data_IF_553905516086
#
_entry.id   IF_553905516086
#
_cell.length_a   1.000
_cell.length_b   1.000
_cell.length_c   1.000
_cell.angle_alpha   90.00
_cell.angle_beta   90.00
_cell.angle_gamma   90.00
#
_symmetry.space_group_name_H-M   'P 1'
#
loop_
_entity.id
_entity.type
_entity.pdbx_description
1 polymer ?
#
# COMPACT_ATOMS: atom_id res chain seq x y z
N UNK A 1 -20.73 4.57 -21.27
CA UNK A 1 -18.76 4.56 -20.44
C UNK A 1 -17.85 3.86 -21.21
N UNK A 2 -17.13 3.37 -21.32
CA UNK A 2 -15.76 2.89 -22.04
C UNK A 2 -15.54 2.40 -21.39
N UNK A 3 -14.54 1.49 -21.52
CA UNK A 3 -13.54 0.74 -20.40
C UNK A 3 -12.14 1.04 -21.36
N UNK A 4 -10.86 1.10 -20.35
CA UNK A 4 -9.82 0.85 -21.01
C UNK A 4 -9.48 2.44 -21.33
N UNK A 5 -8.54 2.47 -22.30
CA UNK A 5 -7.82 3.51 -23.20
C UNK A 5 -8.48 5.09 -22.68
N UNK A 6 -9.88 5.32 -22.76
CA UNK A 6 -10.90 6.40 -22.74
C UNK A 6 -10.36 6.83 -20.91
N UNK A 7 -10.72 5.53 -20.32
CA UNK A 7 -11.02 5.74 -18.71
C UNK A 7 -9.26 6.25 -18.62
N UNK A 8 -8.31 5.86 -18.94
CA UNK A 8 -6.68 5.99 -18.44
C UNK A 8 -6.63 7.46 -18.59
N UNK A 9 -6.99 8.54 -19.27
CA UNK A 9 -6.80 9.80 -19.55
C UNK A 9 -6.95 10.55 -18.24
N UNK A 10 -8.18 10.12 -17.33
CA UNK A 10 -8.70 10.56 -15.89
C UNK A 10 -7.96 10.19 -15.06
N UNK A 11 -7.28 9.64 -14.73
CA UNK A 11 -6.02 9.03 -13.54
C UNK A 11 -5.17 9.68 -13.24
N UNK A 12 -5.45 10.86 -12.79
CA UNK A 12 -4.79 12.15 -11.99
C UNK A 12 -4.50 12.30 -10.59
N UNK A 13 -5.50 10.99 -10.08
CA UNK A 13 -5.67 11.43 -8.58
C UNK A 13 -4.69 10.53 -8.22
N UNK A 14 -3.89 10.78 -7.18
CA UNK A 14 -3.03 10.11 -6.49
C UNK A 14 -3.68 9.16 -4.92
N UNK A 15 -3.85 8.31 -5.10
CA UNK A 15 -4.23 7.61 -3.98
C UNK A 15 -3.52 6.93 -2.78
N UNK A 16 -2.53 6.57 -3.22
CA UNK A 16 -1.38 6.07 -2.28
C UNK A 16 0.01 6.65 -2.00
N UNK A 17 0.57 6.89 -1.33
CA UNK A 17 1.87 7.45 -1.17
C UNK A 17 2.89 6.43 -0.46
N UNK A 18 4.19 7.10 -0.26
CA UNK A 18 5.35 6.39 0.59
C UNK A 18 5.00 6.37 1.88
N UNK A 19 4.83 5.17 2.38
CA UNK A 19 4.74 4.80 4.10
C UNK A 19 5.31 5.26 4.66
N UNK A 20 5.76 5.70 5.76
CA UNK A 20 7.06 6.47 6.76
C UNK A 20 7.51 5.70 7.41
N UNK A 21 6.57 4.62 7.85
CA UNK A 21 7.44 3.27 8.65
C UNK A 21 7.78 2.12 7.96
N UNK A 22 7.28 1.83 6.37
CA UNK A 22 8.04 0.88 5.75
C UNK A 22 8.38 1.13 4.46
N UNK A 23 8.03 2.21 4.22
CA UNK A 23 9.04 2.81 2.80
C UNK A 23 8.67 2.59 1.49
N UNK A 24 7.12 1.64 1.15
CA UNK A 24 6.69 1.07 0.73
C UNK A 24 5.56 2.31 -0.06
N UNK A 25 4.86 2.66 -1.19
CA UNK A 25 4.11 3.27 -2.07
C UNK A 25 3.14 2.52 -1.49
N UNK A 26 2.21 2.26 -0.38
CA UNK A 26 0.84 1.83 0.01
C UNK A 26 0.21 2.60 1.07
N UNK A 27 0.92 3.83 1.68
CA UNK A 27 -0.10 5.04 2.36
C UNK A 27 -0.90 5.33 1.92
N UNK A 28 -2.11 4.57 1.81
CA UNK A 28 -3.55 5.39 1.60
C UNK A 28 -3.62 7.19 1.71
N UNK A 29 -4.03 7.88 1.28
CA UNK A 29 -4.03 9.15 1.55
C UNK A 29 -5.60 9.38 2.37
N UNK A 30 -6.68 9.48 1.68
CA UNK A 30 -8.02 9.61 1.91
C UNK A 30 -7.83 8.96 3.45
N UNK A 31 -7.70 7.16 3.23
CA UNK A 31 -7.81 6.08 4.62
C UNK A 31 -7.07 6.50 5.88
N UNK A 32 -6.03 7.32 5.57
CA UNK A 32 -4.51 7.52 6.28
C UNK A 32 -4.18 6.14 6.82
N UNK A 33 -4.19 5.19 6.21
CA UNK A 33 -3.59 3.49 6.74
C UNK A 33 -2.37 2.94 5.47
N UNK A 34 -1.64 2.53 6.09
CA UNK A 34 -0.89 1.53 5.13
C UNK A 34 -1.42 0.64 4.89
N UNK A 35 -1.81 0.27 3.52
CA UNK A 35 -1.86 -1.08 3.19
C UNK A 35 -0.95 -2.05 3.39
N UNK A 36 0.38 -1.82 3.08
CA UNK A 36 1.27 -3.09 3.66
C UNK A 36 1.38 -2.95 5.07
N UNK A 37 2.12 -2.34 5.61
CA UNK A 37 2.37 -2.40 7.26
C UNK A 37 1.13 -2.14 8.22
N UNK A 38 0.04 -1.78 7.78
CA UNK A 38 -0.72 -0.96 8.54
C UNK A 38 -0.71 0.39 9.56
N UNK A 39 0.34 0.74 9.30
CA UNK A 39 0.37 2.05 9.93
C UNK A 39 -0.95 3.23 9.52
N UNK A 40 -1.20 3.72 11.24
CA UNK A 40 -0.71 3.99 11.97
C UNK A 40 -0.87 3.42 13.11
N UNK A 41 -1.22 1.92 13.18
CA UNK A 41 -1.33 0.95 14.06
C UNK A 41 -0.27 0.26 14.58
N UNK A 42 -0.45 0.16 16.04
CA UNK A 42 1.26 -0.31 16.89
C UNK A 42 1.32 -1.84 16.24
N UNK A 43 1.08 -2.38 16.18
CA UNK A 43 0.92 -4.02 15.52
C UNK A 43 1.19 -3.64 14.10
N UNK A 44 2.30 -4.52 13.37
CA UNK A 44 2.46 -5.17 12.13
C UNK A 44 1.34 -5.51 11.43
N UNK A 45 0.87 -5.25 10.22
CA UNK A 45 -0.27 -6.00 9.14
C UNK A 45 0.61 -7.25 9.10
N UNK A 46 0.00 -8.37 9.43
CA UNK A 46 0.70 -9.94 8.75
C UNK A 46 -0.84 -10.87 8.68
N UNK A 47 -0.93 -11.36 7.69
CA UNK A 47 -2.09 -12.26 7.66
C UNK A 47 -1.02 -13.39 7.41
N UNK A 48 -2.12 -14.54 8.13
CA UNK A 48 -1.70 -15.93 8.33
C UNK A 48 -1.55 -16.68 6.11
N UNK A 49 -2.73 -16.32 5.96
CA UNK A 49 -2.71 -16.81 4.18
C UNK A 49 -1.14 -15.72 3.21
N UNK A 50 -0.75 -15.25 4.52
CA UNK A 50 -0.04 -13.87 3.04
C UNK A 50 1.96 -14.65 3.30
N UNK A 51 1.68 -15.85 3.14
CA UNK A 51 3.18 -16.38 3.32
C UNK A 51 4.22 -15.70 2.84
N UNK A 52 4.12 -14.77 1.64
CA UNK A 52 5.27 -14.38 0.78
C UNK A 52 5.51 -12.99 1.00
N UNK A 53 4.39 -12.00 2.13
CA UNK A 53 4.37 -11.19 1.89
C UNK A 53 5.79 -10.55 2.77
N UNK A 54 6.23 -8.96 2.15
CA UNK A 54 7.79 -9.16 2.17
C UNK A 54 8.06 -8.28 3.46
N UNK A 55 7.03 -7.85 4.02
CA UNK A 55 7.35 -6.83 5.46
C UNK A 55 7.50 -7.48 6.53
N UNK A 56 7.64 -9.06 6.57
CA UNK A 56 8.09 -9.82 7.74
C UNK A 56 8.83 -10.69 7.69
N UNK A 57 9.27 -10.66 6.68
CA UNK A 57 10.92 -11.74 5.39
C UNK A 57 12.04 -10.82 4.90
N UNK A 58 11.98 -9.14 4.94
CA UNK A 58 13.55 -8.67 4.45
C UNK A 58 13.50 -7.83 5.62
N UNK A 59 13.90 -7.84 6.66
CA UNK A 59 14.93 -7.38 6.91
C UNK A 59 16.59 -8.22 6.41
N UNK A 60 16.40 -8.08 5.13
CA UNK A 60 17.91 -8.58 4.22
C UNK A 60 18.55 -7.51 4.84
N UNK A 61 19.94 -8.16 5.28
CA UNK A 61 21.34 -7.53 4.89
C UNK A 61 21.54 -6.69 4.11
#
# INVERSE_FOLDING_TARGET
>A
MVKGTPSFGKHNKITHIRCRRCGKHAYHIRKKRCAACGYPDSKLRKYNWAWKHPLTRERKK
#
